data_IF_854422915986
#
_entry.id   IF_854422915986
#
_cell.length_a   1.000
_cell.length_b   1.000
_cell.length_c   1.000
_cell.angle_alpha   90.00
_cell.angle_beta   90.00
_cell.angle_gamma   90.00
#
_symmetry.space_group_name_H-M   'P 1'
#
loop_
_entity.id
_entity.type
_entity.pdbx_description
1 polymer ?
#
# COMPACT_ATOMS: atom_id res chain seq x y z
N UNK A 1 -29.30 -6.49 50.12
CA UNK A 1 -27.61 -6.68 49.62
C UNK A 1 -28.62 -6.56 47.88
N UNK A 2 -27.63 -4.76 47.21
CA UNK A 2 -28.67 -4.61 46.23
C UNK A 2 -28.31 -5.29 44.87
N UNK A 3 -29.24 -4.66 43.89
CA UNK A 3 -29.46 -5.03 42.53
C UNK A 3 -28.23 -4.32 41.75
N UNK A 4 -27.80 -3.40 42.15
CA UNK A 4 -26.37 -2.19 41.91
C UNK A 4 -25.25 -3.22 41.52
N UNK A 5 -25.47 -4.03 42.86
CA UNK A 5 -24.26 -5.05 42.60
C UNK A 5 -23.92 -5.77 41.35
N UNK A 6 -25.25 -6.52 41.05
CA UNK A 6 -25.22 -7.38 40.16
C UNK A 6 -24.92 -6.82 38.28
N UNK A 7 -25.33 -5.21 38.44
CA UNK A 7 -25.50 -4.30 36.98
C UNK A 7 -23.55 -4.32 36.79
N UNK A 8 -22.88 -4.22 38.02
CA UNK A 8 -21.38 -3.83 37.59
C UNK A 8 -20.86 -4.97 37.18
N UNK A 9 -21.43 -6.11 37.91
CA UNK A 9 -20.27 -7.26 37.55
C UNK A 9 -20.72 -7.94 35.68
N UNK A 10 -22.16 -7.82 35.50
CA UNK A 10 -22.50 -7.39 34.27
C UNK A 10 -21.79 -6.88 33.34
N UNK A 11 -21.34 -5.34 33.24
CA UNK A 11 -20.69 -4.52 32.57
C UNK A 11 -19.49 -4.90 32.81
N UNK A 12 -18.70 -5.45 33.86
CA UNK A 12 -17.12 -5.87 34.03
C UNK A 12 -17.23 -7.28 33.08
N UNK A 13 -18.32 -7.95 33.33
CA UNK A 13 -17.85 -9.42 32.24
C UNK A 13 -18.19 -8.67 30.90
N UNK A 14 -18.93 -7.98 30.19
CA UNK A 14 -18.94 -7.55 28.42
C UNK A 14 -17.61 -6.54 29.03
N UNK A 15 -17.06 -5.98 29.44
CA UNK A 15 -15.58 -5.02 29.53
C UNK A 15 -14.47 -6.17 29.30
N UNK A 16 -14.72 -7.11 29.89
CA UNK A 16 -13.39 -8.05 29.50
C UNK A 16 -14.06 -8.94 28.42
N UNK A 17 -15.26 -9.64 28.06
CA UNK A 17 -15.56 -10.09 26.80
C UNK A 17 -14.83 -9.43 25.65
N UNK A 18 -15.20 -8.28 25.42
CA UNK A 18 -14.70 -7.22 24.49
C UNK A 18 -13.11 -6.99 24.22
N UNK A 19 -12.60 -7.40 25.33
CA UNK A 19 -11.20 -7.23 25.54
C UNK A 19 -10.79 -8.24 25.30
N UNK A 20 -10.77 -9.64 25.26
CA UNK A 20 -10.50 -10.61 24.52
C UNK A 20 -10.52 -11.00 23.24
N UNK A 21 -11.38 -10.26 22.33
CA UNK A 21 -12.24 -10.75 21.43
C UNK A 21 -11.15 -9.57 20.47
N UNK A 22 -10.06 -8.83 20.78
CA UNK A 22 -9.29 -8.04 19.74
C UNK A 22 -7.90 -8.48 19.73
N UNK A 23 -7.68 -10.07 19.47
CA UNK A 23 -6.59 -10.23 19.05
C UNK A 23 -7.23 -10.57 17.72
N UNK A 24 -7.07 -9.50 16.68
CA UNK A 24 -6.50 -9.51 14.97
C UNK A 24 -5.43 -10.10 14.76
N UNK A 25 -5.76 -10.84 13.95
CA UNK A 25 -4.58 -11.77 13.17
C UNK A 25 -3.38 -10.44 12.76
N UNK A 26 -2.50 -10.87 12.61
CA UNK A 26 -1.46 -9.91 12.32
C UNK A 26 -1.76 -9.12 10.89
N UNK A 27 -2.07 -7.82 10.63
CA UNK A 27 -2.38 -7.51 8.73
C UNK A 27 -1.00 -8.15 8.24
N UNK A 28 -2.02 -9.17 6.92
CA UNK A 28 -1.05 -9.68 5.99
C UNK A 28 -0.49 -8.59 4.72
N UNK A 29 0.60 -8.55 4.69
CA UNK A 29 1.64 -7.56 3.95
C UNK A 29 1.29 -7.79 1.89
N UNK A 30 1.40 -6.76 1.43
CA UNK A 30 1.61 -6.94 -0.50
C UNK A 30 2.25 -6.00 -0.68
N UNK A 31 3.23 -6.47 -1.91
CA UNK A 31 4.22 -6.34 -2.82
C UNK A 31 3.46 -4.94 -3.91
N UNK A 32 3.14 -4.05 -3.56
CA UNK A 32 2.73 -3.37 -4.52
C UNK A 32 3.97 -2.59 -6.01
N UNK A 33 3.47 -3.11 -6.53
CA UNK A 33 4.12 -2.50 -8.21
C UNK A 33 3.15 -1.32 -8.80
N UNK A 34 4.23 -0.02 -8.91
CA UNK A 34 3.92 0.80 -9.23
C UNK A 34 5.13 1.61 -10.63
N UNK A 35 4.24 1.40 -11.75
CA UNK A 35 5.35 1.73 -13.27
C UNK A 35 4.48 2.97 -14.03
N UNK A 36 5.37 3.81 -13.52
CA UNK A 36 5.16 5.28 -14.26
C UNK A 36 5.99 5.74 -15.39
N UNK A 37 5.69 7.10 -15.58
CA UNK A 37 6.98 7.58 -16.46
C UNK A 37 7.91 8.27 -15.70
N UNK A 38 9.49 8.44 -15.98
CA UNK A 38 10.43 8.52 -15.29
C UNK A 38 10.11 9.61 -13.96
N UNK A 39 10.04 10.61 -15.43
CA UNK A 39 9.86 11.64 -14.83
C UNK A 39 8.45 12.11 -13.13
N UNK A 40 8.17 11.28 -13.59
CA UNK A 40 6.70 10.96 -11.79
C UNK A 40 7.02 10.41 -10.60
N UNK A 41 8.42 9.67 -10.80
CA UNK A 41 9.07 8.24 -10.01
C UNK A 41 8.37 9.29 -8.37
N UNK A 42 9.23 10.53 -8.22
CA UNK A 42 9.44 10.97 -7.01
C UNK A 42 7.68 11.54 -6.85
N UNK A 43 7.27 11.87 -7.17
CA UNK A 43 5.60 12.51 -6.74
C UNK A 43 4.78 10.84 -6.48
N UNK A 44 4.92 10.20 -7.28
CA UNK A 44 4.12 8.71 -7.17
C UNK A 44 5.08 8.16 -5.79
N UNK A 45 6.22 8.35 -5.30
CA UNK A 45 6.80 7.78 -4.31
C UNK A 45 6.30 8.43 -3.25
N UNK A 46 6.03 9.84 -3.33
CA UNK A 46 5.31 10.87 -1.79
C UNK A 46 4.18 10.55 -1.91
N UNK A 47 3.32 10.44 -3.08
CA UNK A 47 1.88 9.69 -2.92
C UNK A 47 1.59 8.89 -2.40
N UNK A 48 2.47 7.59 -2.54
CA UNK A 48 2.51 6.23 -1.80
C UNK A 48 2.67 6.32 -0.22
N UNK A 49 3.60 7.15 -0.24
CA UNK A 49 4.59 7.16 1.04
C UNK A 49 2.83 7.74 2.42
N UNK A 50 2.12 8.51 1.96
CA UNK A 50 1.01 9.29 2.72
C UNK A 50 -0.14 7.81 2.99
N UNK A 51 0.16 7.26 2.50
CA UNK A 51 -0.55 5.92 3.39
C UNK A 51 0.46 4.50 4.06
N UNK A 52 1.20 5.52 5.28
CA UNK A 52 1.81 5.29 6.01
C UNK A 52 3.12 3.72 5.19
N UNK A 53 3.60 3.96 4.08
CA UNK A 53 4.19 3.01 3.43
C UNK A 53 5.74 3.31 4.21
N UNK A 54 5.94 2.00 4.58
CA UNK A 54 7.52 2.20 5.54
C UNK A 54 8.76 2.05 4.57
N UNK A 55 8.63 1.01 3.50
CA UNK A 55 9.67 0.73 2.58
C UNK A 55 8.96 1.02 1.24
N UNK A 56 10.02 1.35 0.16
CA UNK A 56 9.45 1.77 -1.09
C UNK A 56 11.12 1.52 -1.97
N UNK A 57 11.30 0.93 -2.54
CA UNK A 57 12.18 1.03 -3.89
C UNK A 57 11.89 1.23 -4.87
N UNK A 58 12.52 2.28 -5.36
CA UNK A 58 12.14 2.60 -7.16
C UNK A 58 13.83 1.99 -7.69
N UNK A 59 13.36 2.02 -9.10
CA UNK A 59 14.41 1.16 -10.01
C UNK A 59 13.67 1.77 -11.65
N UNK A 60 15.06 2.53 -12.42
CA UNK A 60 14.81 2.73 -13.49
C UNK A 60 14.16 1.15 -14.48
N UNK A 61 13.17 1.18 -15.65
CA UNK A 61 12.08 0.53 -16.30
C UNK A 61 12.58 0.77 -17.70
N UNK A 62 12.61 0.53 -18.69
CA UNK A 62 11.90 0.10 -19.76
C UNK A 62 10.66 -0.22 -20.28
N UNK A 63 9.96 1.41 -20.91
CA UNK A 63 8.20 0.24 -21.53
C UNK A 63 8.75 -0.42 -22.22
N UNK A 64 7.18 -0.44 -23.01
CA UNK A 64 7.10 -1.66 -24.17
C UNK A 64 6.66 -1.19 -25.39
N UNK A 65 6.32 0.18 -25.72
CA UNK A 65 6.03 0.68 -27.22
C UNK A 65 7.24 0.25 -27.58
N UNK A 66 6.99 0.33 -29.27
CA UNK A 66 8.27 -0.29 -30.00
C UNK A 66 8.93 1.08 -30.71
N UNK A 67 9.90 0.89 -31.22
CA UNK A 67 10.62 2.37 -31.38
C UNK A 67 9.99 3.00 -32.57
N UNK A 68 9.63 2.26 -33.49
CA UNK A 68 8.84 2.73 -34.36
C UNK A 68 7.35 3.36 -34.22
N UNK A 69 6.48 2.90 -33.38
CA UNK A 69 5.41 3.87 -32.84
C UNK A 69 5.54 5.27 -32.54
N UNK A 70 6.93 5.07 -31.61
CA UNK A 70 7.61 6.23 -31.00
C UNK A 70 8.12 7.33 -31.85
N UNK A 71 9.17 7.08 -33.34
CA UNK A 71 9.25 7.44 -33.96
C UNK A 71 8.06 8.14 -35.00
N UNK A 72 6.84 7.28 -35.07
CA UNK A 72 5.90 8.09 -35.78
C UNK A 72 5.06 9.23 -34.99
N UNK A 73 5.11 9.30 -33.63
CA UNK A 73 4.58 9.88 -32.98
C UNK A 73 5.07 11.04 -32.51
N UNK A 74 6.64 10.92 -32.84
CA UNK A 74 7.67 12.18 -32.56
C UNK A 74 8.04 12.16 -30.76
N UNK A 75 7.92 10.92 -30.28
CA UNK A 75 7.82 10.53 -29.14
C UNK A 75 9.43 9.94 -28.84
N UNK A 76 10.31 10.47 -28.01
CA UNK A 76 11.42 10.31 -27.69
C UNK A 76 12.05 9.20 -26.60
N UNK A 77 10.89 8.86 -25.81
CA UNK A 77 11.38 8.15 -24.79
C UNK A 77 10.22 6.99 -24.11
N UNK A 78 11.20 6.81 -24.02
CA UNK A 78 10.80 4.37 -23.29
C UNK A 78 11.02 4.55 -21.49
N UNK A 79 11.53 5.81 -21.01
CA UNK A 79 11.89 5.72 -20.15
C UNK A 79 10.75 5.52 -19.13
N UNK A 80 11.07 4.60 -17.99
CA UNK A 80 9.83 4.33 -16.90
C UNK A 80 10.73 4.15 -15.75
N UNK A 81 10.00 4.31 -14.48
CA UNK A 81 10.55 3.82 -13.11
C UNK A 81 9.63 2.78 -13.04
N UNK A 82 10.01 1.77 -11.87
CA UNK A 82 9.21 0.61 -11.33
C UNK A 82 9.59 1.46 -9.54
N UNK A 83 8.65 0.91 -9.16
CA UNK A 83 7.84 2.03 -7.41
C UNK A 83 8.16 0.39 -7.13
N UNK A 84 8.57 -0.35 -6.18
CA UNK A 84 8.01 -1.46 -5.35
C UNK A 84 7.93 -0.81 -3.75
N UNK A 85 6.62 -1.01 -3.31
CA UNK A 85 6.31 -0.59 -1.69
C UNK A 85 5.95 -1.85 -1.15
N UNK A 86 6.12 -1.77 0.20
CA UNK A 86 5.05 -2.99 0.89
C UNK A 86 4.48 -2.15 1.73
N UNK A 87 3.35 -3.01 1.49
CA UNK A 87 1.41 -2.24 2.06
C UNK A 87 1.38 -3.10 2.94
N UNK A 88 0.23 -3.10 3.83
CA UNK A 88 -0.76 -4.05 4.54
C UNK A 88 -1.93 -4.32 3.64
N UNK A 89 -2.18 -5.67 3.77
CA UNK A 89 -3.81 -5.71 2.95
C UNK A 89 -4.99 -5.24 2.70
N UNK A 90 -5.25 -4.38 4.06
CA UNK A 90 -6.01 -3.67 4.06
C UNK A 90 -6.18 -2.45 3.48
N UNK A 91 -5.04 -1.99 3.37
CA UNK A 91 -5.01 -0.53 2.39
C UNK A 91 -5.15 -0.78 0.74
N UNK A 92 -4.88 -2.14 0.32
CA UNK A 92 -4.95 -2.16 -1.05
C UNK A 92 -5.94 -1.53 -1.56
N UNK A 93 -7.27 -1.88 -1.85
CA UNK A 93 -8.07 -1.29 -2.29
C UNK A 93 -8.26 0.35 -2.45
N UNK A 94 -7.52 0.48 -1.40
CA UNK A 94 -7.65 2.55 -1.18
C UNK A 94 -6.48 3.16 -2.02
N UNK A 95 -5.60 2.46 -1.95
CA UNK A 95 -3.98 2.88 -2.63
C UNK A 95 -3.81 2.76 -4.05
N UNK A 96 -4.83 1.43 -4.34
CA UNK A 96 -4.91 0.80 -5.83
C UNK A 96 -6.11 2.10 -6.58
N UNK A 97 -7.16 2.48 -5.61
CA UNK A 97 -8.31 3.73 -6.48
C UNK A 97 -7.52 4.63 -6.50
N UNK A 98 -7.16 4.92 -5.20
CA UNK A 98 -6.26 6.61 -5.69
C UNK A 98 -4.88 6.61 -6.65
N UNK A 99 -4.04 5.68 -6.77
CA UNK A 99 -3.55 5.47 -7.74
C UNK A 99 -3.86 5.68 -9.52
N UNK A 100 -5.26 4.78 -9.19
CA UNK A 100 -5.73 4.94 -10.57
C UNK A 100 -6.47 6.65 -10.61
N UNK A 101 -6.90 7.16 -9.69
CA UNK A 101 -7.05 8.25 -10.28
C UNK A 101 -6.17 9.46 -10.71
N UNK A 102 -5.35 9.12 -9.43
CA UNK A 102 -4.04 9.72 -9.98
C UNK A 102 -3.27 9.83 -11.22
N UNK A 103 -3.15 8.85 -12.13
CA UNK A 103 -2.78 7.76 -13.31
C UNK A 103 -3.54 9.53 -14.52
N UNK A 104 -5.09 9.52 -13.86
CA UNK A 104 -6.34 9.91 -14.91
C UNK A 104 -5.85 11.69 -14.79
N UNK A 105 -5.70 11.67 -13.73
CA UNK A 105 -5.77 13.31 -13.47
C UNK A 105 -4.52 14.47 -13.40
N UNK A 106 -3.40 13.54 -13.26
CA UNK A 106 -2.21 14.27 -13.51
C UNK A 106 -1.39 14.20 -15.10
N UNK A 107 -1.01 14.99 -15.62
CA UNK A 107 -0.70 15.69 -16.62
C UNK A 107 0.96 14.67 -16.67
N UNK A 108 0.85 14.06 -17.56
CA UNK A 108 1.80 12.74 -18.30
C UNK A 108 1.69 11.28 -17.09
N UNK A 109 0.80 11.24 -16.09
CA UNK A 109 0.89 10.78 -14.93
C UNK A 109 0.30 9.03 -15.34
N UNK A 110 0.18 8.78 -16.74
CA UNK A 110 -0.52 7.49 -16.86
C UNK A 110 0.68 6.39 -16.30
N UNK A 111 0.01 5.81 -15.73
CA UNK A 111 1.20 4.71 -15.01
C UNK A 111 0.26 3.14 -14.85
N UNK A 112 0.70 2.17 -13.90
CA UNK A 112 0.21 0.93 -13.87
C UNK A 112 0.38 0.61 -12.61
N UNK A 113 -0.31 0.04 -11.58
CA UNK A 113 -0.29 0.34 -10.48
C UNK A 113 -1.05 -1.38 -10.00
N UNK A 114 -0.54 -2.65 -9.82
CA UNK A 114 -0.94 -4.08 -9.08
C UNK A 114 0.28 -4.65 -8.14
N UNK A 115 -0.60 -5.56 -7.55
CA UNK A 115 -0.18 -6.13 -6.05
C UNK A 115 -0.23 -7.15 -6.39
N UNK A 116 0.80 -7.74 -5.49
CA UNK A 116 1.02 -8.96 -5.38
C UNK A 116 1.51 -10.04 -3.52
N UNK A 117 0.75 -11.04 -3.31
CA UNK A 117 0.59 -11.23 -2.10
C UNK A 117 1.78 -11.75 -1.38
N UNK A 118 2.32 -11.30 -0.30
CA UNK A 118 3.38 -11.91 0.53
C UNK A 118 3.33 -13.05 1.30
N UNK A 119 4.12 -14.23 0.83
CA UNK A 119 3.78 -16.01 1.22
C UNK A 119 4.49 -15.83 2.91
N UNK A 120 5.45 -14.53 2.98
CA UNK A 120 6.25 -14.82 4.45
C UNK A 120 7.32 -13.73 4.70
N UNK A 121 7.78 -13.32 5.30
CA UNK A 121 8.48 -12.61 5.98
C UNK A 121 9.49 -13.25 7.08
N UNK A 122 10.85 -12.71 7.10
CA UNK A 122 12.10 -13.02 8.52
C UNK A 122 12.08 -11.71 8.85
N UNK A 123 11.46 -12.19 10.13
CA UNK A 123 12.02 -11.47 11.57
C UNK A 123 10.88 -10.24 12.06
N UNK A 124 10.94 -10.87 13.28
CA UNK A 124 9.38 -10.11 13.93
C UNK A 124 9.32 -8.30 13.81
N UNK A 125 11.36 -7.82 14.08
CA UNK A 125 11.48 -6.16 13.64
C UNK A 125 11.08 -6.11 12.78
N UNK A 126 11.52 -6.55 11.22
CA UNK A 126 11.41 -5.88 10.17
C UNK A 126 9.41 -6.28 9.61
N UNK A 127 9.00 -7.32 10.49
CA UNK A 127 7.75 -7.33 9.96
C UNK A 127 7.08 -5.69 10.72
N UNK A 128 7.24 -5.69 11.75
CA UNK A 128 6.60 -4.56 12.79
C UNK A 128 6.90 -3.31 12.12
N UNK A 129 8.00 -3.56 11.30
CA UNK A 129 8.71 -1.96 10.78
C UNK A 129 7.63 -1.82 9.14
N UNK A 130 7.64 -2.82 8.26
CA UNK A 130 6.89 -2.47 7.05
C UNK A 130 5.32 -2.79 6.99
N UNK A 131 5.13 -3.29 8.13
CA UNK A 131 3.38 -3.42 8.63
C UNK A 131 2.99 -1.74 8.93
N UNK A 132 4.08 -1.25 9.88
CA UNK A 132 3.21 0.37 10.49
C UNK A 132 3.01 -0.59 11.80
N UNK A 133 3.19 -1.34 12.20
CA UNK A 133 2.56 -1.97 13.82
C UNK A 133 3.11 -1.70 14.75
N UNK A 134 2.52 -1.08 15.74
CA UNK A 134 3.17 -0.49 16.96
C UNK A 134 3.03 -1.76 18.52
#
# INVERSE_FOLDING_TARGET
MSEKDTLKQKRQNVIKKVSVQKQLAPPKLKLLFTIVNREKTELYTALIQSFEVNMQLSAAARGTASEEMLRMLGLSDKNKALIMSVIREDTEDTILKFLNEKFHTIKNGKGIAFTVSMSSIIGVAIYRFLSNNR
#
